data_IF_961490990142
#
_entry.id   IF_961490990142
#
_cell.length_a   1.000
_cell.length_b   1.000
_cell.length_c   1.000
_cell.angle_alpha   90.00
_cell.angle_beta   90.00
_cell.angle_gamma   90.00
#
_symmetry.space_group_name_H-M   'P 1'
#
loop_
_entity.id
_entity.type
_entity.pdbx_description
1 polymer ?
#
# COMPACT_ATOMS: atom_id res chain seq x y z
N UNK A 1 -5.88 -16.37 11.47
CA UNK A 1 -4.37 -16.46 10.32
C UNK A 1 -5.20 -17.85 9.79
N UNK A 2 -5.07 -17.77 8.41
CA UNK A 2 -5.79 -19.47 7.93
C UNK A 2 -4.51 -19.66 7.12
N UNK A 3 -3.72 -20.51 7.25
CA UNK A 3 -2.69 -21.22 6.61
C UNK A 3 -2.87 -23.03 5.72
N UNK A 4 -2.46 -22.43 4.48
CA UNK A 4 -2.00 -23.74 3.48
C UNK A 4 -0.79 -24.18 3.59
N UNK A 5 -0.94 -25.60 3.47
CA UNK A 5 0.31 -26.55 3.81
C UNK A 5 0.35 -27.46 2.12
N UNK A 6 1.58 -27.63 1.55
CA UNK A 6 1.80 -28.67 0.70
C UNK A 6 2.81 -29.65 1.17
N UNK A 7 2.60 -30.71 2.08
CA UNK A 7 3.11 -31.32 2.43
C UNK A 7 3.52 -30.47 4.26
N UNK A 8 4.76 -30.40 4.49
CA UNK A 8 5.43 -29.85 6.24
C UNK A 8 5.63 -28.36 5.48
N UNK A 9 5.84 -27.95 4.22
CA UNK A 9 5.77 -26.54 3.09
C UNK A 9 4.82 -25.99 3.07
N UNK A 10 4.95 -24.60 4.25
CA UNK A 10 3.79 -23.63 4.21
C UNK A 10 3.74 -22.72 2.56
N UNK A 11 2.35 -23.39 1.98
CA UNK A 11 2.47 -22.78 0.71
C UNK A 11 1.75 -21.40 0.40
N UNK A 12 0.92 -20.87 1.64
CA UNK A 12 0.46 -20.09 1.49
C UNK A 12 0.03 -19.76 2.99
N UNK A 13 -0.41 -17.98 3.22
CA UNK A 13 -0.81 -17.69 4.22
C UNK A 13 -1.84 -16.44 4.20
N UNK A 14 -2.52 -16.18 4.74
CA UNK A 14 -3.59 -15.40 5.10
C UNK A 14 -4.31 -14.50 6.18
N UNK A 15 -4.17 -13.74 6.14
CA UNK A 15 -4.51 -12.68 7.57
C UNK A 15 -5.86 -12.19 7.68
N UNK A 16 -6.89 -12.12 8.42
CA UNK A 16 -8.09 -11.07 8.13
C UNK A 16 -7.49 -9.67 9.33
N UNK A 17 -7.93 -9.10 8.44
CA UNK A 17 -7.66 -7.73 9.37
C UNK A 17 -9.15 -6.90 9.53
N UNK A 18 -9.29 -5.87 10.34
CA UNK A 18 -10.15 -5.24 10.47
C UNK A 18 -11.11 -4.49 9.45
N UNK A 19 -12.04 -4.25 9.24
CA UNK A 19 -12.31 -3.09 8.22
C UNK A 19 -11.81 -1.76 8.37
N UNK A 20 -11.57 -0.97 7.09
CA UNK A 20 -10.82 0.12 6.69
C UNK A 20 -11.94 1.17 7.69
N UNK A 21 -10.88 1.71 8.06
CA UNK A 21 -11.27 2.94 8.86
C UNK A 21 -10.61 4.22 7.73
N UNK A 22 -11.49 5.12 7.28
CA UNK A 22 -11.11 6.36 6.63
C UNK A 22 -11.27 7.88 7.28
N UNK A 23 -9.77 8.36 7.09
CA UNK A 23 -9.62 9.53 7.58
C UNK A 23 -9.90 10.85 6.67
N UNK A 24 -9.16 11.63 6.71
CA UNK A 24 -8.68 12.94 6.04
C UNK A 24 -8.37 12.59 4.98
N UNK A 25 -8.84 13.59 4.06
CA UNK A 25 -8.16 13.54 2.38
C UNK A 25 -7.69 15.18 2.49
N UNK A 26 -6.59 14.74 1.50
CA UNK A 26 -5.61 15.78 1.46
C UNK A 26 -5.26 16.40 -0.64
N UNK A 27 -7.13 16.90 -0.82
CA UNK A 27 -7.08 17.42 -2.06
C UNK A 27 -6.72 18.76 -2.70
N UNK A 28 -6.94 19.70 -1.47
CA UNK A 28 -6.54 21.11 -1.64
C UNK A 28 -5.34 21.17 -2.12
N UNK A 29 -5.00 22.45 -2.92
CA UNK A 29 -3.75 22.48 -3.59
C UNK A 29 -2.84 22.45 -2.75
N UNK A 30 -2.23 23.36 -1.82
CA UNK A 30 -1.30 23.75 -1.02
C UNK A 30 -0.84 21.95 -0.18
N UNK A 31 -1.58 20.73 0.26
CA UNK A 31 -1.68 19.60 0.67
C UNK A 31 -1.14 18.75 -0.37
N UNK A 32 -1.96 18.88 -1.45
CA UNK A 32 -1.10 17.61 -2.81
C UNK A 32 0.18 18.61 -3.22
N UNK A 33 0.73 19.57 -2.96
CA UNK A 33 1.96 20.14 -3.67
C UNK A 33 2.91 19.88 -2.04
N UNK A 34 2.87 19.81 -1.48
CA UNK A 34 3.32 19.37 -0.19
C UNK A 34 3.70 17.67 -0.31
N UNK A 35 2.49 17.17 -0.44
CA UNK A 35 2.57 15.65 -0.36
C UNK A 35 3.61 14.97 -1.63
N UNK A 36 3.29 15.83 -2.88
CA UNK A 36 3.87 15.60 -3.88
C UNK A 36 5.48 16.20 -3.85
N UNK A 37 6.15 16.56 -3.16
CA UNK A 37 7.20 17.39 -2.74
C UNK A 37 8.02 16.04 -2.14
N UNK A 38 7.01 15.80 -0.68
CA UNK A 38 7.31 14.56 -0.06
C UNK A 38 8.11 13.81 -0.45
N UNK A 39 7.65 13.15 -1.29
CA UNK A 39 7.94 12.11 -2.22
C UNK A 39 8.54 12.42 -3.60
N UNK A 40 8.70 12.99 -3.85
CA UNK A 40 9.71 13.69 -4.95
C UNK A 40 8.80 13.44 -6.25
N UNK A 41 7.92 13.89 -6.61
CA UNK A 41 7.32 13.81 -7.24
C UNK A 41 5.92 15.29 -7.83
N UNK A 42 5.94 15.63 -8.97
CA UNK A 42 5.42 16.48 -9.25
C UNK A 42 3.68 16.43 -8.61
N UNK A 43 2.82 17.11 -8.34
CA UNK A 43 1.46 17.02 -8.12
C UNK A 43 0.62 16.90 -9.29
N UNK A 44 1.36 16.95 -10.49
CA UNK A 44 0.34 16.47 -11.64
C UNK A 44 0.62 14.82 -12.29
N UNK A 45 1.34 14.51 -11.22
CA UNK A 45 1.57 12.62 -11.53
C UNK A 45 0.78 12.08 -10.43
N UNK A 46 -0.70 12.86 -9.44
CA UNK A 46 -1.26 12.19 -9.13
C UNK A 46 -2.78 11.96 -9.76
N UNK A 47 -3.10 10.50 -9.78
CA UNK A 47 -4.46 10.45 -10.40
C UNK A 47 -5.45 11.07 -10.00
N UNK A 48 -6.32 11.40 -10.54
CA UNK A 48 -7.97 12.47 -10.68
C UNK A 48 -8.98 12.18 -10.39
N UNK A 49 -8.59 10.50 -10.85
CA UNK A 49 -10.22 9.59 -10.60
C UNK A 49 -10.03 8.92 -8.70
N UNK A 50 -8.83 9.30 -7.70
CA UNK A 50 -9.56 9.32 -6.37
C UNK A 50 -8.47 9.76 -5.93
N UNK A 51 -9.13 10.12 -4.54
CA UNK A 51 -8.44 11.25 -3.73
C UNK A 51 -6.78 10.97 -2.86
N UNK A 52 -6.07 11.95 -2.43
CA UNK A 52 -5.26 11.63 -1.55
C UNK A 52 -6.14 11.23 -0.13
N UNK A 53 -6.23 10.14 0.64
CA UNK A 53 -6.37 9.84 2.02
C UNK A 53 -5.74 9.12 2.84
N UNK A 54 -6.10 9.52 4.27
CA UNK A 54 -5.73 8.26 5.36
C UNK A 54 -6.19 7.28 5.29
N UNK A 55 -5.87 5.76 5.43
CA UNK A 55 -7.10 4.67 5.45
C UNK A 55 -5.98 3.84 6.62
N UNK A 56 -6.82 3.30 7.51
CA UNK A 56 -6.54 2.39 8.35
C UNK A 56 -7.26 1.13 8.88
N UNK A 57 -6.54 -0.21 8.76
CA UNK A 57 -6.89 -1.44 9.36
C UNK A 57 -6.31 -1.74 10.80
N UNK A 58 -5.74 -0.27 11.45
CA UNK A 58 -4.65 -0.34 12.76
C UNK A 58 -4.04 0.35 12.68
N UNK A 59 -3.02 0.57 11.49
CA UNK A 59 -1.88 1.53 11.50
C UNK A 59 -2.31 2.22 10.36
N UNK A 60 -2.27 4.17 10.42
CA UNK A 60 -2.99 4.84 9.72
C UNK A 60 -1.79 4.98 8.35
N UNK A 61 -2.24 5.01 6.65
CA UNK A 61 -1.22 4.73 6.10
C UNK A 61 -2.44 6.24 5.11
N UNK A 62 -1.37 6.95 4.02
CA UNK A 62 -1.82 7.84 3.54
C UNK A 62 -1.53 7.05 1.96
N UNK A 63 -2.65 6.99 1.32
CA UNK A 63 -2.75 6.47 0.03
C UNK A 63 -2.49 7.63 -1.02
N UNK A 64 -1.68 7.20 -1.91
CA UNK A 64 -1.47 8.19 -3.04
C UNK A 64 -1.21 7.63 -4.21
N UNK A 65 -2.38 7.69 -5.12
CA UNK A 65 -2.93 7.35 -5.98
C UNK A 65 -1.86 8.13 -7.36
N UNK A 66 -1.32 7.29 -8.20
CA UNK A 66 -0.08 7.90 -9.06
C UNK A 66 -0.61 7.26 -10.44
N UNK A 67 -0.73 7.94 -11.37
CA UNK A 67 -1.09 7.58 -12.53
C UNK A 67 -0.25 6.70 -13.47
N UNK A 68 1.08 6.49 -13.32
CA UNK A 68 1.80 5.17 -13.85
C UNK A 68 2.90 4.64 -12.84
N UNK A 69 3.42 3.75 -13.16
CA UNK A 69 4.61 2.78 -12.92
C UNK A 69 5.87 3.38 -12.92
N UNK A 70 6.20 4.23 -13.78
CA UNK A 70 7.46 5.19 -14.08
C UNK A 70 7.25 6.15 -13.00
N UNK A 71 6.34 7.03 -12.76
CA UNK A 71 6.31 7.81 -11.84
C UNK A 71 6.37 6.97 -10.58
N UNK A 72 5.79 6.44 -9.78
CA UNK A 72 5.88 5.33 -8.89
C UNK A 72 7.58 4.82 -8.10
N UNK A 73 8.43 4.87 -9.50
CA UNK A 73 9.37 4.08 -10.22
C UNK A 73 10.58 5.31 -9.72
N UNK A 74 10.03 6.57 -10.33
CA UNK A 74 10.65 7.91 -9.65
C UNK A 74 10.56 8.38 -8.48
N UNK A 75 9.32 7.94 -7.35
CA UNK A 75 9.57 8.26 -6.28
C UNK A 75 10.76 8.39 -5.63
N UNK A 76 11.05 9.82 -4.95
CA UNK A 76 12.62 9.82 -3.82
C UNK A 76 12.09 10.63 -2.55
N UNK A 77 12.03 10.06 -1.48
CA UNK A 77 11.47 10.66 -0.29
C UNK A 77 12.51 11.60 -0.63
N UNK A 78 11.81 13.26 -0.29
CA UNK A 78 12.09 14.31 0.32
C UNK A 78 12.21 14.05 2.03
N UNK A 79 13.38 13.91 2.81
CA UNK A 79 13.12 13.79 4.34
C UNK A 79 12.37 15.61 4.61
N UNK A 80 13.01 16.47 4.47
CA UNK A 80 12.72 18.13 5.14
C UNK A 80 11.14 18.09 4.83
N UNK A 81 11.00 17.78 3.49
CA UNK A 81 8.93 18.18 3.05
C UNK A 81 8.62 16.53 3.65
N UNK A 82 9.13 15.31 3.78
CA UNK A 82 8.13 14.93 4.78
C UNK A 82 8.19 15.29 6.22
N UNK A 83 9.06 15.70 7.34
CA UNK A 83 8.92 16.19 8.38
C UNK A 83 8.03 17.22 8.22
N UNK A 84 8.12 18.03 7.18
CA UNK A 84 6.87 19.08 6.91
C UNK A 84 5.76 18.56 7.12
N UNK A 85 5.23 17.70 6.03
CA UNK A 85 4.20 16.99 6.04
C UNK A 85 3.83 16.57 7.32
N UNK A 86 4.99 15.72 8.09
CA UNK A 86 3.98 14.79 9.37
C UNK A 86 3.73 16.31 10.49
N UNK A 87 4.54 17.47 10.49
CA UNK A 87 4.27 18.33 11.12
C UNK A 87 2.41 19.34 11.27
N UNK A 88 2.86 19.12 9.73
CA UNK A 88 2.05 20.40 9.05
C UNK A 88 0.00 19.56 8.91
N UNK A 89 0.31 18.43 8.56
CA UNK A 89 -0.68 17.12 8.28
C UNK A 89 -0.56 16.01 8.91
N UNK A 90 0.72 15.53 9.74
CA UNK A 90 0.29 14.64 10.66
C UNK A 90 0.54 12.83 9.92
N UNK A 91 1.08 13.00 8.40
CA UNK A 91 1.53 12.06 8.01
C UNK A 91 2.90 11.27 7.94
N UNK A 92 2.46 10.08 7.90
CA UNK A 92 3.99 9.17 8.73
C UNK A 92 4.19 8.23 7.37
N UNK A 93 3.28 7.46 7.23
CA UNK A 93 3.44 6.47 6.13
C UNK A 93 3.01 6.51 4.76
N UNK A 94 3.62 6.71 3.75
CA UNK A 94 3.33 7.17 2.47
C UNK A 94 2.97 5.89 1.71
N UNK A 95 1.99 5.61 1.29
CA UNK A 95 1.93 4.45 0.58
C UNK A 95 1.29 5.00 -1.27
N UNK A 96 2.28 4.99 -1.92
CA UNK A 96 2.30 5.54 -3.26
C UNK A 96 1.80 4.09 -3.90
N UNK A 97 0.77 4.13 -4.64
CA UNK A 97 0.85 2.94 -5.57
C UNK A 97 0.02 3.24 -7.16
N UNK A 98 0.07 2.67 -8.32
CA UNK A 98 -0.40 2.67 -9.74
C UNK A 98 -1.37 1.18 -10.20
N UNK A 99 -2.67 1.96 -10.67
CA UNK A 99 -3.14 0.98 -11.29
C UNK A 99 -2.86 0.68 -13.21
N UNK A 100 -2.03 1.02 -13.47
CA UNK A 100 -1.56 1.36 -14.52
C UNK A 100 -1.08 -0.77 -14.83
N UNK A 101 -1.88 -0.56 -16.02
CA UNK A 101 -1.00 -2.25 -16.40
C UNK A 101 0.33 -2.08 -16.83
N UNK A 102 1.32 -3.38 -16.41
CA UNK A 102 2.71 -3.47 -16.77
C UNK A 102 3.00 -4.79 -16.60
N UNK A 103 4.34 -4.84 -16.76
CA UNK A 103 5.28 -6.72 -16.28
C UNK A 103 6.18 -5.94 -15.56
N UNK A 104 6.13 -7.20 -14.46
CA UNK A 104 5.03 -7.91 -13.95
C UNK A 104 4.17 -7.57 -13.63
N UNK A 105 3.06 -8.70 -14.47
CA UNK A 105 1.32 -8.66 -14.08
C UNK A 105 0.89 -8.31 -13.35
N UNK A 106 0.12 -7.51 -12.45
CA UNK A 106 -0.16 -6.84 -11.32
C UNK A 106 -1.64 -5.94 -11.18
N UNK A 107 -2.97 -5.99 -10.46
CA UNK A 107 -3.49 -4.69 -10.11
C UNK A 107 -3.29 -3.56 -9.67
N UNK A 108 -2.03 -3.84 -8.77
CA UNK A 108 -1.26 -2.57 -7.92
C UNK A 108 0.03 -3.19 -8.38
N UNK A 109 0.71 -1.67 -8.36
CA UNK A 109 2.26 -1.51 -8.48
C UNK A 109 2.74 -0.20 -7.41
N UNK A 110 3.42 -0.85 -6.07
CA UNK A 110 3.56 -0.11 -5.65
C UNK A 110 4.61 -0.07 -4.64
N UNK A 111 5.01 1.10 -3.75
CA UNK A 111 5.83 1.42 -2.90
C UNK A 111 5.42 2.13 -1.52
N UNK A 112 6.29 1.59 -0.22
CA UNK A 112 6.00 2.71 0.90
C UNK A 112 7.00 3.20 1.25
N UNK A 113 6.97 4.51 2.09
CA UNK A 113 8.29 5.21 2.32
C UNK A 113 7.72 5.33 3.98
N UNK A 114 8.15 5.25 5.08
CA UNK A 114 8.43 6.22 6.19
C UNK A 114 9.32 6.57 6.55
N UNK A 115 10.20 7.19 6.27
CA UNK A 115 12.15 7.38 6.52
C UNK A 115 11.96 8.34 7.57
N UNK A 116 11.04 9.23 8.26
CA UNK A 116 10.61 9.70 9.85
C UNK A 116 10.34 9.15 10.50
N UNK A 117 10.04 7.67 10.29
CA UNK A 117 10.40 6.63 11.21
C UNK A 117 11.49 5.84 11.27
N UNK A 118 12.11 5.67 10.37
CA UNK A 118 14.19 5.03 10.59
C UNK A 118 13.63 3.89 9.33
N UNK A 119 12.73 4.36 8.63
CA UNK A 119 12.15 3.17 7.32
C UNK A 119 12.29 4.01 5.90
N UNK A 120 13.56 3.66 5.42
CA UNK A 120 13.62 4.43 3.67
C UNK A 120 12.66 3.88 3.32
N UNK A 121 12.28 2.63 2.47
CA UNK A 121 11.43 1.64 2.02
C UNK A 121 10.93 0.21 2.40
N UNK A 122 9.71 0.06 2.79
CA UNK A 122 9.79 -1.48 2.94
C UNK A 122 9.20 -2.10 1.83
N UNK A 123 9.64 -3.66 1.52
CA UNK A 123 9.61 -4.11 0.23
C UNK A 123 8.50 -4.94 0.37
N UNK A 124 7.55 -5.15 1.07
CA UNK A 124 6.21 -5.88 1.31
C UNK A 124 5.18 -5.21 2.77
N UNK A 125 4.37 -4.19 2.67
CA UNK A 125 4.02 -3.68 4.10
C UNK A 125 2.35 -4.48 4.37
N UNK A 126 2.60 -5.64 4.66
CA UNK A 126 0.99 -6.31 5.35
C UNK A 126 0.22 -5.20 5.77
N UNK A 127 0.51 -4.45 6.69
CA UNK A 127 -0.37 -3.63 7.13
C UNK A 127 -0.75 -2.84 6.43
N UNK A 128 -0.12 -2.39 4.92
CA UNK A 128 -0.67 -1.42 4.23
C UNK A 128 -2.01 -1.74 3.44
N UNK A 129 -1.55 -3.11 2.70
CA UNK A 129 -2.33 -4.09 2.08
C UNK A 129 -4.35 -4.12 2.29
N UNK A 130 -3.98 -4.14 3.90
CA UNK A 130 -5.45 -4.39 4.06
C UNK A 130 -6.43 -2.85 3.82
N UNK A 131 -5.78 -1.75 4.32
CA UNK A 131 -6.56 -0.60 3.59
C UNK A 131 -6.21 -0.08 1.98
N UNK A 132 -5.24 -0.68 1.42
CA UNK A 132 -5.65 -0.66 0.49
C UNK A 132 -6.68 -1.24 -0.21
N UNK A 133 -6.86 -2.56 0.00
CA UNK A 133 -7.98 -3.54 -0.54
C UNK A 133 -9.26 -2.28 -0.35
N UNK A 134 -9.72 -1.75 0.78
CA UNK A 134 -10.65 -0.66 1.00
C UNK A 134 -10.76 0.45 0.64
N UNK A 135 -9.48 1.01 0.17
CA UNK A 135 -9.57 2.15 -0.58
C UNK A 135 -10.03 1.89 -1.77
N UNK A 136 -9.73 1.04 -2.71
CA UNK A 136 -9.52 0.68 -3.88
C UNK A 136 -11.61 0.18 -4.04
N UNK A 137 -11.74 -0.88 -3.36
CA UNK A 137 -13.17 -0.81 -3.23
C UNK A 137 -14.31 0.65 -3.67
N UNK A 138 -13.99 1.18 -2.54
CA UNK A 138 -14.86 2.46 -1.56
C UNK A 138 -14.70 3.24 -2.91
N UNK A 139 -13.53 3.49 -3.66
CA UNK A 139 -13.41 4.85 -4.54
C UNK A 139 -13.99 3.99 -6.04
N UNK A 140 -14.25 2.81 -6.29
CA UNK A 140 -14.29 2.69 -7.42
C UNK A 140 -13.20 2.26 -8.25
N UNK A 141 -11.90 2.36 -7.95
CA UNK A 141 -11.07 1.30 -8.98
C UNK A 141 -11.16 0.19 -8.78
N UNK A 142 -11.17 -0.71 -8.52
CA UNK A 142 -12.31 -1.98 -8.54
C UNK A 142 -13.25 -2.35 -8.51
N UNK A 143 -14.46 -3.33 -9.25
CA UNK A 143 -15.51 -3.52 -8.97
C UNK A 143 -15.16 -4.57 -7.65
N UNK A 144 -16.89 -4.75 -7.19
CA UNK A 144 -16.73 -5.33 -5.88
C UNK A 144 -16.30 -7.03 -6.24
N UNK A 145 -16.57 -7.19 -7.66
CA UNK A 145 -15.97 -8.59 -7.47
C UNK A 145 -14.32 -9.12 -7.79
N UNK A 146 -13.87 -7.84 -8.95
CA UNK A 146 -12.49 -7.43 -8.94
C UNK A 146 -11.65 -7.53 -7.28
N UNK A 147 -12.35 -7.00 -6.57
CA UNK A 147 -11.59 -6.20 -5.13
C UNK A 147 -11.43 -7.60 -4.30
N UNK A 148 -12.11 -8.78 -4.66
CA UNK A 148 -11.42 -10.14 -3.98
C UNK A 148 -10.23 -11.02 -4.58
N UNK A 149 -9.84 -10.40 -5.38
CA UNK A 149 -8.85 -10.91 -6.27
C UNK A 149 -7.81 -10.03 -7.11
N UNK A 150 -7.52 -8.95 -6.03
CA UNK A 150 -6.25 -7.63 -6.13
C UNK A 150 -4.86 -8.43 -5.55
N UNK A 151 -4.10 -8.09 -6.87
CA UNK A 151 -2.74 -8.58 -7.01
C UNK A 151 -1.95 -7.03 -6.61
N UNK A 152 -1.06 -7.02 -5.55
CA UNK A 152 -0.70 -5.91 -5.29
C UNK A 152 0.85 -6.26 -5.95
N UNK A 153 1.69 -5.71 -6.10
CA UNK A 153 3.43 -6.02 -6.68
C UNK A 153 4.49 -4.80 -6.11
N UNK A 154 4.21 -4.81 -5.12
CA UNK A 154 5.16 -4.30 -4.33
C UNK A 154 6.59 -4.36 -4.10
N UNK A 155 8.02 -3.61 -3.63
CA UNK A 155 9.44 -3.71 -2.98
C UNK A 155 9.90 -3.84 -4.92
N UNK A 156 9.31 -4.47 -5.68
CA UNK A 156 10.39 -4.35 -7.50
C UNK A 156 11.07 -3.35 -7.94
N UNK A 157 10.74 -2.25 -7.35
CA UNK A 157 11.94 -1.36 -7.72
C UNK A 157 13.17 -1.28 -7.54
N UNK A 158 13.53 -1.69 -5.79
CA UNK A 158 14.19 -2.51 -5.35
C UNK A 158 14.68 -3.40 -5.14
N UNK A 159 14.32 -4.59 -6.22
CA UNK A 159 15.02 -5.74 -6.29
C UNK A 159 14.01 -6.99 -5.19
N UNK A 160 13.16 -6.36 -4.61
CA UNK A 160 13.15 -7.33 -3.26
C UNK A 160 11.25 -7.76 -3.90
N UNK A 161 10.60 -8.01 -5.04
CA UNK A 161 9.10 -8.11 -5.90
C UNK A 161 8.36 -8.77 -4.51
N UNK A 162 7.54 -8.25 -4.11
CA UNK A 162 6.35 -9.54 -3.44
C UNK A 162 5.09 -9.37 -4.15
N UNK A 163 4.61 -10.15 -4.47
CA UNK A 163 2.84 -10.51 -4.49
C UNK A 163 2.16 -10.81 -3.67
N UNK A 164 1.42 -10.02 -2.76
CA UNK A 164 0.79 -9.67 -1.65
C UNK A 164 -0.45 -9.85 -2.34
N UNK A 165 -1.42 -11.02 -2.06
CA UNK A 165 -2.99 -11.14 -2.20
C UNK A 165 -3.81 -10.38 -1.27
N UNK A 166 -5.07 -9.78 -1.89
CA UNK A 166 -5.60 -8.63 -0.98
C UNK A 166 -7.23 -9.30 -1.90
N UNK A 167 -7.90 -9.89 -0.78
CA UNK A 167 -9.63 -9.80 -0.65
C UNK A 167 -10.24 -8.77 0.30
N UNK A 168 -11.04 -8.02 -0.46
CA UNK A 168 -11.77 -6.71 0.35
C UNK A 168 -13.00 -7.75 -0.02
N UNK A 169 -13.66 -7.17 1.38
CA UNK A 169 -15.28 -7.50 1.48
C UNK A 169 -16.24 -6.45 1.66
N UNK A 170 -17.85 -6.68 1.99
CA UNK A 170 -18.40 -5.39 2.10
C UNK A 170 -18.82 -4.76 0.08
N UNK A 171 -19.70 -3.50 0.58
CA UNK A 171 -19.97 -2.89 -0.55
C UNK A 171 -18.76 -1.39 -1.01
N UNK A 172 -18.80 -0.85 -1.40
CA UNK A 172 -18.52 0.34 -2.19
C UNK A 172 -18.48 1.84 -0.47
N UNK A 173 -19.75 1.68 -0.43
CA UNK A 173 -20.26 2.20 0.47
C UNK A 173 -19.94 2.03 1.97
N UNK A 174 -19.65 0.31 2.13
CA UNK A 174 -19.33 -0.01 3.58
C UNK A 174 -18.55 -1.17 3.34
N UNK A 175 -17.41 -0.55 2.95
CA UNK A 175 -16.36 -1.44 2.81
C UNK A 175 -16.32 -2.61 4.21
N UNK A 176 -15.87 -3.84 4.13
CA UNK A 176 -15.77 -4.76 5.28
C UNK A 176 -14.53 -5.23 5.82
N UNK A 177 -14.02 -6.44 6.47
CA UNK A 177 -12.87 -6.98 6.62
C UNK A 177 -12.16 -7.19 5.77
N UNK A 178 -10.91 -7.30 5.18
CA UNK A 178 -10.18 -7.50 4.49
C UNK A 178 -9.03 -8.61 4.74
N UNK A 179 -8.96 -9.62 4.10
CA UNK A 179 -7.88 -10.76 3.72
C UNK A 179 -6.79 -10.49 2.97
N UNK A 180 -5.71 -10.42 3.97
CA UNK A 180 -4.00 -9.88 2.73
C UNK A 180 -3.65 -11.58 3.41
N UNK A 181 -2.87 -11.75 2.33
CA UNK A 181 -1.96 -13.00 1.84
C UNK A 181 -0.72 -13.32 1.02
N UNK A 182 -0.25 -14.24 0.78
CA UNK A 182 0.92 -14.07 0.06
C UNK A 182 1.92 -15.41 0.39
N UNK A 183 2.81 -15.96 0.02
CA UNK A 183 3.46 -16.82 0.10
C UNK A 183 4.61 -16.74 0.25
N UNK A 184 5.78 -17.66 1.00
CA UNK A 184 7.07 -17.32 1.95
C UNK A 184 7.77 -18.63 1.40
N UNK A 185 9.27 -18.30 1.78
CA UNK A 185 9.50 -19.14 1.30
C UNK A 185 10.96 -19.28 2.52
N UNK A 186 11.37 -20.40 3.44
CA UNK A 186 12.12 -20.36 4.24
C UNK A 186 13.58 -19.83 3.82
N UNK A 187 14.44 -18.83 4.44
CA UNK A 187 15.53 -18.52 4.36
C UNK A 187 16.68 -19.14 4.90
N UNK A 188 16.67 -19.39 5.65
CA UNK A 188 17.66 -19.38 7.16
C UNK A 188 16.76 -19.95 8.29
N UNK A 189 16.95 -20.84 9.09
CA UNK A 189 16.93 -21.38 10.57
C UNK A 189 18.22 -21.03 11.46
N UNK A 190 18.20 -21.35 12.76
CA UNK A 190 18.59 -21.65 13.49
C UNK A 190 18.45 -21.36 15.04
N UNK A 191 19.29 -21.47 16.23
CA UNK A 191 19.37 -21.76 17.64
C UNK A 191 20.04 -20.29 18.04
N UNK A 192 19.35 -19.21 19.28
CA UNK A 192 19.96 -18.88 19.63
C UNK A 192 20.46 -19.14 21.47
N UNK A 193 21.49 -19.07 21.64
CA UNK A 193 21.74 -19.54 23.16
C UNK A 193 22.25 -18.42 23.82
N UNK A 194 21.37 -18.31 24.72
CA UNK A 194 22.14 -16.88 26.23
C UNK A 194 22.22 -17.51 27.10
#
# INVERSE_FOLDING_TARGET
VDLSWDGEALSFAWMTQRAPEFGDTFDDRPARELIARAVGLDAGEFAENAPIEVVSTGVPFVYLPIRTRAAVDRAAPDLEAMRRAQAELGLEHYYLFSLEAGEPASTVYSRMFAPVLGVMEDPATGGACGPLGGYLLRHGLVTQEQARAVVNLQGHRMGRPSWISIEASGTPEAPGPVRVGGRSVLVATGTLEV
#
